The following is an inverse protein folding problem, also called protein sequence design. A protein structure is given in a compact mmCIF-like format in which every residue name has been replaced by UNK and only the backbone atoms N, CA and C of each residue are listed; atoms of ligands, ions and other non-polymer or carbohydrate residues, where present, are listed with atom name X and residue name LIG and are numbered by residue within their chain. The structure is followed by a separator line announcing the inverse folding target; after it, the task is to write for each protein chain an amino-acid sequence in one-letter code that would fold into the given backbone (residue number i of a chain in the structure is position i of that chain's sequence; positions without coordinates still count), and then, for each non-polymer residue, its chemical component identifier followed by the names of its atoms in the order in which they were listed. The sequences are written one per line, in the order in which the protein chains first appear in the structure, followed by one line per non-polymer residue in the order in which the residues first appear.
data_IF_012685867700
#
_entry.id   IF_012685867700
#
_cell.length_a   1.000
_cell.length_b   1.000
_cell.length_c   1.000
_cell.angle_alpha   90.00
_cell.angle_beta   90.00
_cell.angle_gamma   90.00
#
_symmetry.space_group_name_H-M   'P 1'
#
loop_
_entity.id
_entity.type
_entity.pdbx_description
1 polymer ?
#
# COMPACT_ATOMS: atom_id res chain seq x y z
N UNK A 1 -15.25 6.68 -16.51
CA UNK A 1 -15.51 5.35 -15.48
C UNK A 1 -16.45 4.38 -16.26
N UNK A 2 -15.72 3.29 -15.74
CA UNK A 2 -15.82 1.90 -16.62
C UNK A 2 -16.51 0.32 -14.91
N UNK A 3 -17.04 -0.30 -15.63
CA UNK A 3 -17.38 -1.38 -14.55
C UNK A 3 -16.38 -2.25 -15.04
N UNK A 4 -15.72 -3.24 -14.10
CA UNK A 4 -15.12 -4.57 -14.38
C UNK A 4 -16.03 -5.56 -14.95
N UNK A 5 -15.68 -6.57 -15.46
CA UNK A 5 -16.65 -7.65 -15.68
C UNK A 5 -16.58 -8.80 -14.61
N UNK A 6 -17.62 -9.10 -14.23
CA UNK A 6 -17.63 -10.43 -13.11
C UNK A 6 -19.02 -11.20 -13.65
N UNK A 7 -18.82 -12.30 -12.88
CA UNK A 7 -19.82 -13.36 -12.67
C UNK A 7 -21.19 -13.00 -13.04
N UNK A 8 -22.00 -13.15 -13.20
CA UNK A 8 -23.71 -13.01 -13.19
C UNK A 8 -24.08 -13.40 -11.98
N UNK A 9 -24.49 -12.57 -11.16
CA UNK A 9 -25.12 -12.08 -10.14
C UNK A 9 -24.20 -11.69 -9.10
N UNK A 10 -22.62 -11.10 -9.30
CA UNK A 10 -22.29 -10.19 -8.58
C UNK A 10 -22.18 -8.71 -8.87
N UNK A 11 -22.09 -7.67 -7.87
CA UNK A 11 -21.78 -6.75 -7.98
C UNK A 11 -20.94 -6.32 -8.99
N UNK A 12 -20.56 -5.96 -10.02
CA UNK A 12 -19.53 -5.07 -11.07
C UNK A 12 -19.02 -3.92 -10.41
N UNK A 13 -17.53 -3.88 -9.48
CA UNK A 13 -16.92 -3.11 -9.20
C UNK A 13 -16.65 -2.16 -10.36
N UNK A 14 -16.41 -0.51 -9.87
CA UNK A 14 -16.13 0.62 -11.00
C UNK A 14 -14.68 0.33 -10.55
N UNK A 15 -14.53 0.95 -11.82
CA UNK A 15 -12.96 1.51 -11.98
C UNK A 15 -13.24 3.01 -12.45
N UNK A 16 -11.96 4.08 -11.91
CA UNK A 16 -12.48 5.16 -11.77
C UNK A 16 -11.04 5.43 -12.08
N UNK A 17 -10.34 6.35 -13.10
CA UNK A 17 -9.41 7.01 -13.28
C UNK A 17 -9.40 8.38 -13.19
N UNK A 18 -8.84 8.69 -12.30
CA UNK A 18 -8.49 10.09 -11.59
C UNK A 18 -7.25 10.70 -12.17
N UNK A 19 -7.26 12.31 -12.43
CA UNK A 19 -6.38 13.14 -13.11
C UNK A 19 -5.28 12.98 -12.91
N UNK A 20 -5.00 12.95 -11.47
CA UNK A 20 -3.65 12.84 -10.52
C UNK A 20 -3.96 12.28 -9.39
N UNK A 21 -2.73 12.65 -9.10
CA UNK A 21 -2.58 11.65 -7.15
C UNK A 21 -2.67 12.26 -6.32
N UNK A 22 -2.62 14.09 -6.62
CA UNK A 22 -2.84 15.10 -5.08
C UNK A 22 -4.65 14.70 -4.85
N UNK A 23 -5.41 14.17 -6.31
CA UNK A 23 -6.90 13.93 -6.31
C UNK A 23 -6.80 12.95 -5.37
N UNK A 24 -6.85 11.45 -6.20
CA UNK A 24 -6.35 10.52 -5.65
C UNK A 24 -6.03 10.59 -3.66
N UNK A 25 -5.02 10.83 -3.53
CA UNK A 25 -4.55 11.00 -2.28
C UNK A 25 -5.86 11.60 -1.64
N UNK A 26 -6.58 12.77 -2.16
CA UNK A 26 -7.35 13.70 -1.23
C UNK A 26 -8.52 12.76 -0.88
N UNK A 27 -9.15 12.09 -1.99
CA UNK A 27 -10.38 10.98 -1.86
C UNK A 27 -9.81 10.10 -0.83
N UNK A 28 -8.78 9.12 -1.38
CA UNK A 28 -8.27 8.24 -0.47
C UNK A 28 -7.84 8.02 1.35
N UNK A 29 -8.28 9.46 1.60
CA UNK A 29 -7.98 10.24 2.82
C UNK A 29 -9.61 10.19 3.67
N UNK A 30 -10.54 10.22 2.86
CA UNK A 30 -11.75 10.26 3.28
C UNK A 30 -12.46 9.09 3.00
N UNK A 31 -11.78 8.26 2.94
CA UNK A 31 -12.48 6.64 2.36
C UNK A 31 -13.23 6.30 3.58
N UNK A 32 -12.87 6.72 4.78
CA UNK A 32 -13.45 5.74 5.65
C UNK A 32 -15.01 6.46 6.55
N UNK A 33 -15.54 7.03 5.99
CA UNK A 33 -16.90 7.49 6.53
C UNK A 33 -17.43 6.43 4.68
N UNK A 34 -17.09 6.04 3.73
CA UNK A 34 -17.84 5.10 2.56
C UNK A 34 -17.97 3.85 3.21
N UNK A 35 -17.01 3.30 3.78
CA UNK A 35 -16.62 1.42 4.40
C UNK A 35 -17.87 1.91 5.53
N UNK A 36 -18.50 2.72 6.05
CA UNK A 36 -19.45 2.49 7.57
C UNK A 36 -20.67 2.65 6.45
N UNK A 37 -20.97 3.03 5.34
CA UNK A 37 -22.28 3.00 4.50
C UNK A 37 -22.49 1.69 3.41
N UNK A 38 -21.43 1.11 3.71
CA UNK A 38 -20.97 -0.46 3.01
C UNK A 38 -20.73 -0.66 1.81
N UNK A 39 -19.91 0.92 1.80
CA UNK A 39 -19.33 0.82 0.24
C UNK A 39 -17.58 0.48 0.37
N UNK A 40 -16.75 -0.07 -0.20
CA UNK A 40 -15.27 -0.61 -0.55
C UNK A 40 -14.89 0.58 -1.45
N UNK A 41 -13.80 1.40 -1.37
CA UNK A 41 -13.14 1.86 -1.79
C UNK A 41 -11.38 1.67 -1.88
N UNK A 42 -10.93 1.00 -2.52
CA UNK A 42 -9.75 0.44 -2.57
C UNK A 42 -8.67 1.13 -3.91
N UNK A 43 -7.20 1.08 -3.28
CA UNK A 43 -6.63 1.55 -4.32
C UNK A 43 -6.46 -0.07 -5.45
N UNK A 44 -5.97 0.26 -6.69
CA UNK A 44 -5.77 -0.70 -7.97
C UNK A 44 -3.98 -1.10 -7.56
N UNK A 45 -3.92 -1.89 -7.07
CA UNK A 45 -2.84 -2.85 -6.51
C UNK A 45 -2.69 -4.03 -8.04
N UNK A 46 -1.24 -3.92 -8.23
CA UNK A 46 -1.02 -4.37 -9.33
C UNK A 46 -0.51 -5.89 -8.94
N UNK A 47 -0.70 -6.98 -9.51
CA UNK A 47 -0.01 -8.34 -9.03
C UNK A 47 1.56 -8.25 -8.57
N UNK A 48 2.27 -7.57 -8.88
CA UNK A 48 3.86 -7.38 -8.43
C UNK A 48 3.80 -6.93 -7.40
N UNK A 49 2.97 -5.70 -7.00
CA UNK A 49 2.78 -5.07 -5.63
C UNK A 49 2.24 -6.16 -4.96
N UNK A 50 1.03 -6.47 -5.02
CA UNK A 50 0.70 -7.72 -4.46
C UNK A 50 1.65 -8.47 -3.82
N UNK A 51 2.71 -8.90 -4.67
CA UNK A 51 3.43 -10.49 -4.48
C UNK A 51 4.69 -9.74 -3.25
N UNK A 52 4.80 -8.35 -3.55
CA UNK A 52 5.74 -7.73 -2.87
C UNK A 52 4.88 -7.52 -1.47
N UNK A 53 3.97 -7.00 -0.62
CA UNK A 53 3.11 -7.25 0.37
C UNK A 53 3.05 -8.71 0.95
N UNK A 54 2.57 -9.42 0.33
CA UNK A 54 3.24 -10.89 1.01
C UNK A 54 3.78 -11.15 1.00
N UNK A 55 5.43 -11.19 0.13
CA UNK A 55 6.80 -11.26 0.87
C UNK A 55 6.97 -10.34 2.58
N UNK A 56 6.56 -9.52 2.34
CA UNK A 56 6.35 -8.59 3.32
C UNK A 56 6.26 -8.82 4.33
N UNK A 57 4.51 -9.78 4.61
CA UNK A 57 3.96 -10.07 5.48
C UNK A 57 4.72 -11.47 6.10
N UNK A 58 5.39 -12.10 5.36
CA UNK A 58 6.71 -13.37 5.42
C UNK A 58 7.64 -12.84 6.46
N UNK A 59 7.84 -11.47 6.37
CA UNK A 59 9.49 -11.16 6.80
C UNK A 59 9.27 -11.19 8.38
N UNK A 60 10.03 -11.45 8.89
CA UNK A 60 9.97 -11.54 10.80
C UNK A 60 10.37 -9.89 11.23
N UNK A 61 11.18 -9.05 10.76
CA UNK A 61 11.22 -7.88 11.26
C UNK A 61 9.63 -7.04 10.60
N UNK A 62 9.02 -7.57 9.99
CA UNK A 62 7.91 -6.50 9.61
C UNK A 62 6.50 -7.70 10.24
N UNK A 63 5.91 -6.15 11.02
CA UNK A 63 4.25 -6.41 11.85
C UNK A 63 3.37 -6.07 10.85
N UNK A 64 3.36 -5.56 9.63
CA UNK A 64 2.30 -4.73 8.92
C UNK A 64 2.92 -4.55 7.08
N UNK A 65 2.13 -5.15 6.32
CA UNK A 65 2.44 -4.47 4.89
C UNK A 65 0.96 -3.66 4.29
N UNK A 66 1.30 -2.67 3.33
CA UNK A 66 -0.07 -2.16 2.62
C UNK A 66 0.28 -1.05 1.56
N UNK A 67 -0.25 -1.33 0.61
CA UNK A 67 -0.16 -0.58 -0.53
C UNK A 67 -1.48 0.74 -0.53
N UNK A 68 -0.58 1.54 -0.62
CA UNK A 68 -0.84 3.30 -0.71
C UNK A 68 -0.05 4.33 -1.49
N UNK A 69 -1.00 4.75 -2.52
CA UNK A 69 -0.71 6.59 -3.29
C UNK A 69 0.33 5.57 -4.12
N UNK A 70 0.44 4.31 -4.69
CA UNK A 70 1.39 4.05 -5.41
C UNK A 70 2.55 3.35 -5.05
N UNK A 71 2.68 3.21 -3.61
CA UNK A 71 4.10 2.81 -3.21
C UNK A 71 3.45 1.51 -2.42
N UNK A 72 4.16 0.80 -2.01
CA UNK A 72 3.90 -0.86 -0.51
C UNK A 72 5.20 0.06 0.20
N UNK A 73 4.09 0.01 1.81
CA UNK A 73 4.70 0.05 2.69
C UNK A 73 4.60 -1.00 4.10
N UNK A 74 6.06 -1.26 4.42
CA UNK A 74 5.98 -1.92 5.20
C UNK A 74 6.25 -1.23 6.75
N UNK A 75 5.54 -1.59 7.72
CA UNK A 75 5.49 -1.41 9.06
C UNK A 75 6.44 -2.55 10.21
N UNK A 76 7.74 -1.81 10.53
CA UNK A 76 8.49 -2.95 11.05
C UNK A 76 8.05 -3.30 12.63
N UNK A 77 8.28 -4.42 13.60
CA UNK A 77 7.97 -4.75 14.74
C UNK A 77 8.52 -3.64 15.46
N UNK A 78 9.74 -2.56 15.45
CA UNK A 78 9.98 -1.48 15.72
C UNK A 78 9.29 0.03 15.50
N UNK A 79 7.86 -0.24 15.25
CA UNK A 79 7.16 1.05 14.83
C UNK A 79 7.56 1.55 13.50
N UNK A 80 8.70 1.13 12.99
CA UNK A 80 8.97 1.85 12.10
C UNK A 80 8.25 1.57 10.33
N UNK A 81 8.00 2.96 9.74
CA UNK A 81 7.30 3.23 8.41
C UNK A 81 8.45 3.19 7.50
N UNK A 82 8.69 1.57 6.26
CA UNK A 82 9.41 1.77 5.64
C UNK A 82 8.95 1.15 3.86
N UNK A 83 9.65 2.34 2.93
CA UNK A 83 9.17 2.47 1.58
C UNK A 83 9.98 1.10 0.65
N UNK A 84 9.14 -0.07 0.21
CA UNK A 84 9.89 -0.61 -0.76
C UNK A 84 9.42 -0.58 -2.13
N UNK A 85 10.00 -1.13 -2.86
CA UNK A 85 10.25 -1.04 -4.44
C UNK A 85 9.78 -2.53 -4.65
N UNK A 86 9.64 -3.02 -5.49
CA UNK A 86 9.18 -4.36 -6.39
C UNK A 86 10.55 -5.12 -6.57
N UNK A 87 11.66 -4.21 -7.00
CA UNK A 87 13.25 -4.70 -7.26
C UNK A 87 13.68 -5.01 -5.57
N UNK A 88 13.36 -4.44 -4.44
CA UNK A 88 14.00 -4.10 -3.75
C UNK A 88 14.61 -5.72 -2.82
N UNK A 89 15.65 -5.79 -2.08
CA UNK A 89 16.10 -7.17 -1.18
C UNK A 89 15.61 -6.40 0.18
N UNK A 90 14.94 -7.25 1.00
CA UNK A 90 13.96 -6.49 2.01
C UNK A 90 14.61 -6.51 2.98
N UNK A 91 15.95 -7.68 3.03
CA UNK A 91 16.86 -7.39 4.39
C UNK A 91 17.32 -6.18 4.39
N UNK A 92 18.25 -5.81 3.09
CA UNK A 92 18.75 -4.50 2.99
C UNK A 92 18.41 -3.30 2.86
N UNK A 93 17.06 -3.35 2.49
CA UNK A 93 16.14 -1.96 2.85
C UNK A 93 16.11 -2.19 4.03
N UNK A 94 15.75 -3.10 5.11
CA UNK A 94 15.59 -3.10 6.75
C UNK A 94 16.89 -2.66 7.05
N UNK A 95 18.15 -3.00 6.82
CA UNK A 95 19.40 -2.86 7.66
C UNK A 95 20.01 -1.41 7.68
N UNK A 96 19.95 -0.89 6.18
CA UNK A 96 19.87 0.50 5.65
C UNK A 96 19.55 1.29 6.41
N UNK A 97 18.14 0.99 6.66
CA UNK A 97 16.91 2.22 7.30
C UNK A 97 17.85 2.13 8.68
N UNK A 98 17.71 0.74 9.34
CA UNK A 98 18.23 1.04 10.56
C UNK A 98 19.65 1.74 10.94
N UNK A 99 20.42 1.51 10.13
CA UNK A 99 21.65 2.08 10.15
C UNK A 99 21.67 3.92 10.25
N UNK A 100 20.70 3.99 9.09
CA UNK A 100 20.51 5.91 8.71
C UNK A 100 20.30 6.19 10.04
N UNK A 101 18.96 5.26 10.76
CA UNK A 101 18.29 6.08 11.79
C UNK A 101 19.51 6.18 12.91
N UNK A 102 20.10 5.24 13.03
CA UNK A 102 21.02 4.99 14.09
C UNK A 102 22.58 6.25 13.78
N UNK A 103 22.58 7.05 12.67
CA UNK A 103 23.37 7.71 12.43
C UNK A 103 22.75 9.02 12.71
N UNK A 104 21.47 9.30 13.18
CA UNK A 104 21.29 10.59 13.39
C UNK A 104 20.42 10.64 12.38
N UNK A 105 20.09 10.20 11.02
CA UNK A 105 18.89 10.62 9.68
C UNK A 105 17.60 10.42 10.22
N UNK A 106 17.17 12.29 10.01
CA UNK A 106 15.98 12.60 10.24
C UNK A 106 15.21 11.85 9.33
N UNK A 107 14.29 11.20 8.83
CA UNK A 107 13.39 10.83 8.47
C UNK A 107 12.49 11.66 7.60
N UNK A 108 11.94 12.03 6.60
CA UNK A 108 11.10 13.04 5.65
C UNK A 108 9.18 12.13 6.12
#
# INVERSE_FOLDING_TARGET
MHRIPTKKGQIRPVIIKLRNNSVKSAIMRKRAPMKSKGYRLVDDVTKPNQGLINRLLLHPNIDSAWYFNGAVYGKTVAEERIKFDIYDNVNDVIENFRQYRRNGGSGQ
#
